data_IF_295013498944
#
_entry.id   IF_295013498944
#
_cell.length_a   1.000
_cell.length_b   1.000
_cell.length_c   1.000
_cell.angle_alpha   90.00
_cell.angle_beta   90.00
_cell.angle_gamma   90.00
#
_symmetry.space_group_name_H-M   'P 1'
#
loop_
_entity.id
_entity.type
_entity.pdbx_description
1 polymer ?
#
# COMPACT_ATOMS: atom_id res chain seq x y z
N UNK A 1 -1.41 6.08 60.09
CA UNK A 1 -2.07 5.55 58.61
C UNK A 1 -1.71 6.29 57.59
N UNK A 2 -1.30 5.73 56.53
CA UNK A 2 -0.16 5.60 55.40
C UNK A 2 -0.99 6.50 54.28
N UNK A 3 0.00 7.24 53.06
CA UNK A 3 -0.84 7.60 52.22
C UNK A 3 -0.40 6.35 51.16
N UNK A 4 -1.89 6.40 50.42
CA UNK A 4 -1.44 5.13 49.31
C UNK A 4 -1.81 5.93 47.93
N UNK A 5 -0.11 6.55 47.17
CA UNK A 5 0.14 7.06 46.25
C UNK A 5 -0.48 6.26 44.82
N UNK A 6 -1.94 6.73 43.89
CA UNK A 6 -2.18 6.10 43.08
C UNK A 6 -0.92 6.42 42.42
N UNK A 7 -0.81 5.19 41.74
CA UNK A 7 -0.24 5.31 40.30
C UNK A 7 -0.36 5.45 39.01
N UNK A 8 -0.66 6.03 38.39
CA UNK A 8 -1.63 6.59 36.66
C UNK A 8 -0.78 5.58 36.06
N UNK A 9 -0.98 4.29 35.45
CA UNK A 9 -0.20 3.73 34.38
C UNK A 9 -0.86 3.91 33.13
N UNK A 10 0.23 5.28 32.35
CA UNK A 10 -0.04 5.52 31.21
C UNK A 10 -0.05 4.29 30.02
N UNK A 11 -1.31 3.36 29.69
CA UNK A 11 -0.72 2.60 28.61
C UNK A 11 -0.89 2.98 27.36
N UNK A 12 -0.06 3.42 26.86
CA UNK A 12 0.75 3.67 25.40
C UNK A 12 -0.12 2.67 24.45
N UNK A 13 -0.91 3.24 23.96
CA UNK A 13 -1.98 2.08 22.99
C UNK A 13 -1.01 2.23 21.70
N UNK A 14 -0.17 1.83 21.25
CA UNK A 14 -0.02 1.71 19.71
C UNK A 14 -0.84 1.85 19.11
N UNK A 15 -1.33 2.83 18.55
CA UNK A 15 -2.06 2.96 17.31
C UNK A 15 -2.11 1.71 16.68
N UNK A 16 -2.73 1.02 15.63
CA UNK A 16 -2.60 -0.03 14.90
C UNK A 16 -2.29 1.35 13.69
N UNK A 17 -1.49 0.59 12.57
CA UNK A 17 -1.04 0.96 11.57
C UNK A 17 -1.95 1.01 10.68
N UNK A 18 -2.72 1.70 10.44
CA UNK A 18 -3.89 1.77 9.08
C UNK A 18 -3.38 1.58 8.28
N UNK A 19 -3.65 0.86 7.23
CA UNK A 19 -2.92 0.83 6.01
C UNK A 19 -3.82 2.05 4.79
N UNK A 20 -3.61 3.23 5.54
CA UNK A 20 -4.54 4.24 4.81
C UNK A 20 -4.50 4.78 3.37
N UNK A 21 -5.44 4.24 3.09
CA UNK A 21 -5.87 4.54 0.93
C UNK A 21 -4.48 4.82 0.44
N UNK A 22 -4.05 4.38 -0.21
CA UNK A 22 -2.79 5.32 -1.00
C UNK A 22 -1.70 4.37 -0.39
N UNK A 23 -1.49 3.70 0.78
CA UNK A 23 -0.35 3.63 1.17
C UNK A 23 0.15 2.06 0.86
N UNK A 24 1.32 1.76 1.12
CA UNK A 24 1.81 0.08 1.07
C UNK A 24 1.02 -0.98 1.63
N UNK A 25 1.03 -1.95 1.02
CA UNK A 25 0.27 -3.09 1.42
C UNK A 25 1.40 -3.76 2.24
N UNK A 26 1.09 -5.20 3.09
CA UNK A 26 1.50 -5.71 3.87
C UNK A 26 2.95 -6.39 3.35
N UNK A 27 3.84 -6.07 4.02
CA UNK A 27 5.41 -6.60 3.29
C UNK A 27 5.74 -7.83 2.26
N UNK A 28 4.22 -8.52 2.74
CA UNK A 28 4.57 -10.08 1.72
C UNK A 28 3.85 -10.26 0.37
N UNK A 29 3.10 -8.33 -0.03
CA UNK A 29 2.76 -8.57 -1.64
C UNK A 29 3.44 -7.45 -2.28
N UNK A 30 4.54 -7.66 -1.81
CA UNK A 30 5.64 -7.08 -3.01
C UNK A 30 5.32 -5.92 -3.02
N UNK A 31 6.39 -4.72 -3.47
CA UNK A 31 6.81 -3.73 -3.84
C UNK A 31 5.84 -2.69 -4.52
N UNK A 32 4.88 -3.57 -5.54
CA UNK A 32 4.26 -3.20 -6.71
C UNK A 32 2.64 -3.43 -5.93
N UNK A 33 2.72 -3.38 -4.53
CA UNK A 33 0.73 -3.60 -4.15
C UNK A 33 0.82 -2.38 -3.52
N UNK A 34 -0.19 -1.32 -3.74
CA UNK A 34 -0.77 -0.04 -2.98
C UNK A 34 -2.27 -0.25 -2.52
N UNK A 35 -3.00 -0.17 -1.25
CA UNK A 35 -4.33 -0.23 -0.68
C UNK A 35 -4.80 0.92 -1.20
N UNK A 36 -6.23 0.57 -2.12
CA UNK A 36 -7.08 1.25 -2.98
C UNK A 36 -8.29 0.61 -2.82
N UNK A 37 -9.96 1.32 -3.19
CA UNK A 37 -10.56 0.44 -3.40
C UNK A 37 -10.93 0.18 -4.41
N UNK A 38 -11.42 -1.88 -4.27
CA UNK A 38 -11.44 -2.10 -5.21
C UNK A 38 -12.03 -2.16 -6.63
N UNK A 39 -13.02 -1.16 -6.54
CA UNK A 39 -13.24 -0.51 -8.03
C UNK A 39 -12.66 0.20 -8.16
N UNK A 40 -12.00 1.14 -7.79
CA UNK A 40 -10.85 2.22 -8.16
C UNK A 40 -10.13 1.28 -9.41
N UNK A 41 -9.21 0.06 -8.57
CA UNK A 41 -8.56 -0.42 -8.40
C UNK A 41 -8.61 -0.90 -10.16
N UNK A 42 -9.87 -2.05 -10.14
CA UNK A 42 -10.13 -2.30 -11.54
C UNK A 42 -10.50 -1.57 -12.52
N UNK A 43 -11.66 -0.53 -11.99
CA UNK A 43 -11.91 0.15 -13.36
C UNK A 43 -11.83 1.59 -13.64
N UNK A 44 -10.68 2.46 -12.73
CA UNK A 44 -9.92 3.50 -13.42
C UNK A 44 -8.51 2.89 -13.69
N UNK A 45 -7.89 2.21 -12.90
CA UNK A 45 -6.15 1.89 -13.27
C UNK A 45 -6.42 0.41 -14.47
N UNK A 46 -7.56 -0.31 -14.09
CA UNK A 46 -7.65 -1.14 -15.05
C UNK A 46 -6.31 -2.74 -14.50
N UNK A 47 -6.13 -2.50 -12.71
CA UNK A 47 -5.66 -3.14 -12.31
C UNK A 47 -5.99 -4.31 -11.17
N UNK A 48 -5.54 -5.35 -10.85
CA UNK A 48 -5.68 -6.29 -10.54
C UNK A 48 -5.89 -6.21 -9.08
N UNK A 49 -7.00 -6.41 -8.03
CA UNK A 49 -7.56 -6.00 -6.61
C UNK A 49 -7.24 -7.54 -6.35
N UNK A 50 -6.73 -7.50 -4.80
CA UNK A 50 -6.47 -8.71 -4.19
C UNK A 50 -6.80 -8.91 -3.15
N UNK A 51 -8.33 -8.94 -2.04
CA UNK A 51 -8.71 -9.05 -1.27
C UNK A 51 -7.75 -9.66 0.27
N UNK A 52 -7.31 -10.80 -0.17
CA UNK A 52 -6.39 -11.52 0.79
C UNK A 52 -7.65 -12.39 1.21
N UNK A 53 -7.02 -12.87 2.91
CA UNK A 53 -7.74 -13.84 3.89
C UNK A 53 -7.17 -13.64 4.88
N UNK A 54 -7.88 -13.78 5.99
CA UNK A 54 -7.69 -14.29 7.77
C UNK A 54 -6.05 -14.46 7.41
N UNK A 55 -5.17 -13.54 8.27
CA UNK A 55 -4.05 -13.89 8.75
C UNK A 55 -3.24 -13.60 7.64
N UNK A 56 -3.51 -13.23 6.38
CA UNK A 56 -3.00 -12.73 5.26
C UNK A 56 -3.54 -11.47 4.63
N UNK A 57 -3.84 -10.20 5.24
CA UNK A 57 -4.20 -9.42 4.42
C UNK A 57 -3.54 -8.15 3.99
N UNK A 58 -3.26 -8.02 2.46
CA UNK A 58 -2.66 -7.08 2.02
C UNK A 58 -3.06 -5.39 2.22
N UNK A 59 -4.60 -5.58 3.30
CA UNK A 59 -4.29 -3.83 3.11
C UNK A 59 -4.90 -4.09 4.82
N UNK A 60 -3.92 -4.19 5.59
CA UNK A 60 -4.85 -4.11 7.05
C UNK A 60 -5.36 -2.89 7.26
N UNK A 61 -6.63 -3.16 7.93
CA UNK A 61 -7.21 -2.38 8.48
C UNK A 61 -8.22 -1.20 8.01
N UNK A 62 -8.40 -0.57 6.65
CA UNK A 62 -9.30 -0.38 5.70
C UNK A 62 -10.73 -0.72 5.53
N UNK A 63 -11.22 -1.72 6.21
CA UNK A 63 -12.98 -1.31 5.67
C UNK A 63 -12.73 -2.97 4.92
N UNK A 64 -13.81 -3.22 4.09
CA UNK A 64 -14.21 -4.42 3.65
C UNK A 64 -13.84 -4.36 2.20
N UNK A 65 -13.86 -2.71 1.63
CA UNK A 65 -13.66 -2.69 -0.14
C UNK A 65 -12.33 -1.90 -0.20
N UNK A 66 -11.08 -2.01 0.76
CA UNK A 66 -9.96 -1.70 0.20
C UNK A 66 -9.20 -2.51 0.51
N UNK A 67 -8.59 -3.29 -0.91
CA UNK A 67 -7.92 -4.35 -1.61
C UNK A 67 -6.12 -4.18 -1.68
N UNK A 68 -5.54 -4.93 -1.74
CA UNK A 68 -4.16 -4.67 -2.55
C UNK A 68 -4.32 -4.71 -4.20
N UNK A 69 -3.90 -3.46 -4.32
CA UNK A 69 -4.10 -3.01 -6.13
C UNK A 69 -2.96 -2.92 -7.03
N UNK A 70 -2.80 -3.73 -7.76
CA UNK A 70 -1.39 -4.06 -8.26
C UNK A 70 -1.81 -3.71 -10.25
N UNK A 71 -1.27 -2.82 -10.54
CA UNK A 71 -1.73 -1.96 -11.70
C UNK A 71 0.02 -2.21 -12.72
N UNK A 72 -0.74 -3.37 -13.82
CA UNK A 72 0.52 -3.61 -14.49
C UNK A 72 0.12 -3.04 -16.14
N UNK A 73 0.97 -2.70 -16.82
CA UNK A 73 0.84 -1.87 -18.05
C UNK A 73 0.47 -0.41 -17.90
N UNK A 74 1.02 0.15 -16.69
CA UNK A 74 0.43 1.48 -16.17
C UNK A 74 1.07 2.06 -18.19
N UNK A 75 2.20 2.18 -18.72
CA UNK A 75 2.34 2.99 -19.74
C UNK A 75 2.95 1.76 -20.57
N UNK A 76 2.08 0.53 -21.18
CA UNK A 76 2.22 0.13 -22.48
C UNK A 76 2.97 -1.69 -21.77
N UNK A 77 3.70 -2.17 -22.75
CA UNK A 77 3.97 -3.38 -22.30
C UNK A 77 5.67 -3.16 -21.35
N UNK A 78 5.40 -4.58 -20.58
CA UNK A 78 6.35 -5.00 -19.06
C UNK A 78 6.51 -3.51 -18.43
N UNK A 79 5.51 -2.58 -17.77
CA UNK A 79 5.66 -1.62 -17.26
C UNK A 79 4.74 -1.65 -15.83
N UNK A 80 5.12 -1.55 -15.03
CA UNK A 80 3.62 -1.79 -13.82
C UNK A 80 4.59 -0.81 -12.39
N UNK A 81 3.23 -0.33 -12.37
CA UNK A 81 2.60 0.80 -10.97
C UNK A 81 3.90 0.08 -9.86
N UNK A 82 4.91 0.88 -9.44
CA UNK A 82 5.88 0.48 -7.95
C UNK A 82 5.70 1.59 -7.38
N UNK A 83 6.19 1.11 -5.98
CA UNK A 83 7.02 2.53 -5.00
C UNK A 83 8.24 3.07 -5.31
N UNK A 84 8.34 4.06 -5.79
CA UNK A 84 9.38 4.54 -6.43
C UNK A 84 10.37 4.61 -5.50
N UNK A 85 11.03 4.30 -4.45
CA UNK A 85 12.00 4.04 -3.79
C UNK A 85 12.55 2.58 -4.54
N UNK A 86 11.33 1.69 -4.78
CA UNK A 86 11.65 0.13 -5.52
C UNK A 86 11.76 0.37 -6.76
N UNK A 87 11.64 0.87 -7.67
CA UNK A 87 11.98 1.05 -9.05
C UNK A 87 13.29 2.09 -8.83
N UNK A 88 13.54 2.58 -8.42
CA UNK A 88 15.09 3.69 -8.32
C UNK A 88 15.97 2.66 -7.94
N UNK A 89 15.61 2.18 -6.67
CA UNK A 89 16.64 1.21 -6.37
C UNK A 89 17.31 -0.38 -7.01
N UNK A 90 16.49 -0.74 -7.44
CA UNK A 90 16.81 -1.64 -8.98
C UNK A 90 17.67 -0.89 -10.15
N UNK A 91 18.62 -1.31 -10.16
CA UNK A 91 19.62 -1.13 -11.09
C UNK A 91 19.16 -1.32 -12.71
N UNK A 92 17.62 -1.79 -12.87
CA UNK A 92 17.34 -1.78 -14.00
C UNK A 92 15.59 -1.57 -14.21
N UNK A 93 15.42 -0.82 -13.11
CA UNK A 93 14.17 0.33 -13.22
C UNK A 93 14.47 1.01 -13.56
N UNK A 94 13.78 2.04 -14.57
CA UNK A 94 13.45 3.27 -14.85
C UNK A 94 12.09 3.28 -14.35
N UNK A 95 11.97 4.96 -13.41
CA UNK A 95 10.49 5.67 -13.61
C UNK A 95 10.10 6.13 -14.45
N UNK A 96 9.30 6.44 -15.12
CA UNK A 96 8.75 6.55 -16.26
C UNK A 96 8.06 8.47 -15.43
N UNK A 97 7.80 9.31 -16.94
CA UNK A 97 7.30 10.46 -16.63
C UNK A 97 5.48 10.40 -16.48
N UNK A 98 5.00 11.18 -15.70
CA UNK A 98 3.30 11.44 -16.39
C UNK A 98 2.54 9.73 -15.32
N UNK A 99 2.74 10.03 -14.15
CA UNK A 99 2.06 8.79 -13.03
C UNK A 99 0.57 8.46 -13.48
N UNK A 100 0.56 7.62 -14.43
CA UNK A 100 -0.65 6.75 -14.69
C UNK A 100 -1.16 5.92 -13.17
N UNK A 101 -0.48 5.79 -11.98
CA UNK A 101 -0.84 4.65 -11.30
C UNK A 101 -1.16 5.51 -10.17
N UNK A 102 -2.12 4.56 -9.08
CA UNK A 102 -2.46 5.45 -8.01
C UNK A 102 -2.00 5.79 -6.65
N UNK A 103 -1.56 6.73 -6.32
CA UNK A 103 -1.27 6.73 -5.11
C UNK A 103 -0.03 7.98 -5.34
N UNK A 104 -0.17 8.84 -6.55
CA UNK A 104 0.71 9.91 -6.62
C UNK A 104 1.58 9.87 -7.21
N UNK A 105 3.20 10.82 -6.41
CA UNK A 105 4.22 11.03 -6.75
C UNK A 105 5.21 9.65 -6.27
N UNK A 106 4.70 8.59 -5.48
CA UNK A 106 5.29 7.80 -4.81
C UNK A 106 5.32 6.28 -5.37
N UNK A 107 4.11 6.49 -5.81
CA UNK A 107 3.49 4.97 -6.50
C UNK A 107 3.47 5.43 -8.36
N UNK A 108 4.62 4.74 -8.82
CA UNK A 108 4.75 5.03 -10.28
C UNK A 108 5.06 4.55 -10.99
N UNK A 109 4.97 4.71 -12.31
CA UNK A 109 5.01 3.43 -13.65
C UNK A 109 6.48 3.88 -13.71
N UNK A 110 6.89 2.13 -13.68
CA UNK A 110 8.36 1.65 -13.53
C UNK A 110 8.50 0.80 -14.91
N UNK A 111 9.55 0.83 -15.51
CA UNK A 111 10.00 -0.12 -17.03
C UNK A 111 11.18 -1.19 -16.14
N UNK A 112 10.91 -2.29 -16.46
CA UNK A 112 12.01 -2.95 -16.39
C UNK A 112 12.36 -3.49 -17.97
#
# INVERSE_FOLDING_TARGET
>A
MKPAALTVILASAAAPVLAAIGGRCASNYGANCICLNKNTCRNTYGGRAEEGSAGNWPCPSDGNDIWGCFVNNCKGSSTVCQWKDFCASSSFGTVLPDPVCPGGNNFVCCKY
#
